data_IF_138200980309
#
_entry.id   IF_138200980309
#
_cell.length_a   1.000
_cell.length_b   1.000
_cell.length_c   1.000
_cell.angle_alpha   90.00
_cell.angle_beta   90.00
_cell.angle_gamma   90.00
#
_symmetry.space_group_name_H-M   'P 1'
#
loop_
_entity.id
_entity.type
_entity.pdbx_description
1 polymer ?
#
# COMPACT_ATOMS: atom_id res chain seq x y z
N UNK A 1 -11.87 -19.85 9.88
CA UNK A 1 -10.54 -19.45 10.27
C UNK A 1 -9.57 -18.92 9.89
N UNK A 2 -8.65 -17.80 9.88
CA UNK A 2 -7.72 -17.73 8.96
C UNK A 2 -6.90 -19.42 9.04
N UNK A 3 -6.32 -19.60 8.08
CA UNK A 3 -5.10 -20.70 8.19
C UNK A 3 -3.92 -20.20 8.20
N UNK A 4 -3.27 -20.56 9.32
CA UNK A 4 -2.00 -20.39 9.90
C UNK A 4 -0.82 -20.28 9.17
N UNK A 5 -1.31 -20.81 7.89
CA UNK A 5 -0.11 -20.60 6.94
C UNK A 5 0.04 -19.11 6.48
N UNK A 6 -1.28 -19.20 5.73
CA UNK A 6 -1.63 -17.93 5.21
C UNK A 6 -0.91 -16.37 6.33
N UNK A 7 -1.66 -16.40 7.50
CA UNK A 7 -1.29 -15.49 8.90
C UNK A 7 0.39 -16.03 8.90
N UNK A 8 1.06 -16.84 9.15
CA UNK A 8 2.25 -16.70 8.85
C UNK A 8 2.97 -15.77 7.58
N UNK A 9 2.42 -16.37 6.80
CA UNK A 9 3.51 -15.74 5.30
C UNK A 9 2.97 -14.62 5.34
N UNK A 10 1.85 -13.79 5.45
CA UNK A 10 1.90 -12.31 5.54
C UNK A 10 2.71 -12.07 6.66
N UNK A 11 2.74 -12.62 7.81
CA UNK A 11 3.65 -11.43 9.24
C UNK A 11 5.30 -11.62 8.65
N UNK A 12 5.47 -13.09 8.13
CA UNK A 12 6.85 -13.26 7.77
C UNK A 12 7.39 -12.67 6.81
N UNK A 13 6.49 -11.91 5.78
CA UNK A 13 6.89 -10.55 4.27
C UNK A 13 6.79 -9.60 5.15
N UNK A 14 6.08 -9.29 5.91
CA UNK A 14 5.92 -7.63 7.14
C UNK A 14 7.19 -7.63 7.71
N UNK A 15 7.55 -8.12 7.84
CA UNK A 15 8.97 -8.32 9.14
C UNK A 15 10.37 -7.84 7.99
N UNK A 16 10.31 -9.57 7.05
CA UNK A 16 11.52 -9.17 5.98
C UNK A 16 11.29 -8.01 4.97
N UNK A 17 10.38 -8.07 4.62
CA UNK A 17 10.04 -6.56 3.65
C UNK A 17 9.74 -5.14 3.96
N UNK A 18 10.10 -4.92 5.50
CA UNK A 18 10.03 -4.02 6.06
C UNK A 18 11.08 -3.09 5.26
N UNK A 19 11.06 -1.52 5.70
CA UNK A 19 11.95 -0.68 5.36
C UNK A 19 12.88 -0.76 6.72
N UNK A 20 14.25 -0.45 6.85
CA UNK A 20 14.99 -0.20 7.92
C UNK A 20 16.19 0.68 7.38
N UNK A 21 15.23 1.76 7.01
CA UNK A 21 16.24 3.03 6.56
C UNK A 21 16.00 3.52 7.53
N UNK A 22 16.66 4.64 7.38
CA UNK A 22 16.41 6.21 8.73
C UNK A 22 14.61 6.21 8.95
N UNK A 23 14.54 7.01 8.20
CA UNK A 23 13.18 7.08 7.81
C UNK A 23 12.12 6.46 8.31
N UNK A 24 12.53 4.82 8.25
CA UNK A 24 11.70 3.90 8.79
C UNK A 24 11.96 4.14 10.51
N UNK A 25 12.77 4.61 11.00
CA UNK A 25 13.04 4.20 12.53
C UNK A 25 12.05 4.67 13.44
N UNK A 26 12.09 3.98 14.31
CA UNK A 26 10.97 4.04 15.29
C UNK A 26 9.63 3.58 14.96
N UNK A 27 9.17 3.41 13.86
CA UNK A 27 8.32 2.53 12.87
C UNK A 27 8.11 1.02 13.38
N UNK A 28 7.19 0.56 13.58
CA UNK A 28 7.09 -1.06 13.65
C UNK A 28 5.78 -1.76 13.15
N UNK A 29 6.92 -3.04 12.78
CA UNK A 29 4.84 -3.92 12.06
C UNK A 29 3.78 -3.84 12.74
N UNK A 30 2.85 -3.60 12.48
CA UNK A 30 1.85 -3.60 13.67
C UNK A 30 0.20 -4.60 12.95
N UNK A 31 0.18 -5.00 13.93
CA UNK A 31 -1.43 -6.16 13.29
C UNK A 31 -2.28 -5.91 14.25
N UNK A 32 -3.52 -5.67 13.55
CA UNK A 32 -4.89 -5.45 14.38
C UNK A 32 -6.05 -6.37 14.17
N UNK A 33 -5.89 -7.17 15.03
CA UNK A 33 -7.23 -8.01 15.07
C UNK A 33 -8.39 -7.08 14.97
N UNK A 34 -9.27 -7.15 14.08
CA UNK A 34 -10.79 -6.94 14.14
C UNK A 34 -11.53 -7.78 13.94
N UNK A 35 -13.09 -7.38 14.14
CA UNK A 35 -13.85 -8.55 14.22
C UNK A 35 -13.97 -9.28 12.94
N UNK A 36 -14.42 -8.55 11.77
CA UNK A 36 -14.04 -9.31 10.23
C UNK A 36 -12.69 -9.25 9.75
N UNK A 37 -11.71 -9.01 10.09
CA UNK A 37 -10.76 -8.91 9.52
C UNK A 37 -9.07 -8.56 10.34
N UNK A 38 -8.20 -9.48 10.13
CA UNK A 38 -6.82 -8.99 10.27
C UNK A 38 -5.91 -7.89 9.39
N UNK A 39 -5.57 -6.74 10.20
CA UNK A 39 -4.69 -5.90 9.24
C UNK A 39 -3.42 -6.19 10.11
N UNK A 40 -2.37 -6.32 8.58
CA UNK A 40 -0.95 -6.38 8.93
C UNK A 40 -0.17 -4.86 8.09
N UNK A 41 0.52 -3.91 9.19
CA UNK A 41 0.70 -2.90 8.77
C UNK A 41 2.56 -3.16 8.57
N UNK A 42 2.82 -2.91 7.94
CA UNK A 42 4.63 -2.94 7.59
C UNK A 42 5.15 -1.28 7.16
N UNK A 43 6.51 -1.04 7.54
CA UNK A 43 6.86 0.52 7.43
C UNK A 43 7.58 0.09 5.92
N UNK A 44 7.64 1.23 4.79
CA UNK A 44 7.71 1.07 3.54
C UNK A 44 7.13 0.75 3.14
N UNK A 45 7.31 0.67 1.41
CA UNK A 45 6.64 0.75 -0.09
C UNK A 45 7.02 -0.41 -0.55
N UNK A 46 6.60 -0.94 -1.95
CA UNK A 46 7.27 -2.34 -2.47
C UNK A 46 8.49 -1.64 -3.32
N UNK A 47 9.64 -2.03 -2.95
CA UNK A 47 10.73 -2.04 -3.38
C UNK A 47 11.37 -3.05 -4.63
N UNK A 48 11.42 -2.31 -5.83
CA UNK A 48 11.50 -2.96 -7.33
C UNK A 48 10.71 -3.79 -7.50
N UNK A 49 9.16 -3.57 -6.95
CA UNK A 49 8.44 -4.85 -7.14
C UNK A 49 6.83 -3.68 -7.90
N UNK A 50 6.29 -4.28 -8.66
CA UNK A 50 5.08 -3.48 -8.94
C UNK A 50 3.78 -3.76 -8.31
N UNK A 51 3.15 -3.18 -8.29
CA UNK A 51 1.71 -4.08 -7.38
C UNK A 51 1.11 -5.11 -8.25
N UNK A 52 1.19 -5.08 -9.50
CA UNK A 52 0.38 -5.89 -10.50
C UNK A 52 1.60 -7.07 -9.91
N UNK A 53 2.84 -7.21 -9.56
CA UNK A 53 3.60 -8.45 -9.25
C UNK A 53 3.57 -8.96 -8.62
N UNK A 54 2.92 -8.72 -7.80
CA UNK A 54 2.72 -9.24 -6.04
C UNK A 54 1.72 -10.63 -6.35
N UNK A 55 2.12 -12.13 -5.76
CA UNK A 55 1.63 -12.86 -5.75
C UNK A 55 2.11 -13.40 -7.05
N UNK A 56 3.12 -12.85 -7.86
CA UNK A 56 3.68 -13.63 -9.20
C UNK A 56 4.84 -14.58 -8.79
N UNK A 57 5.50 -15.49 -9.08
CA UNK A 57 6.73 -16.10 -9.01
C UNK A 57 7.63 -15.22 -9.73
N UNK A 58 8.05 -14.15 -8.67
CA UNK A 58 9.52 -13.50 -9.91
C UNK A 58 10.54 -13.84 -9.13
N UNK A 59 11.77 -13.33 -9.17
CA UNK A 59 13.46 -12.97 -8.35
C UNK A 59 12.85 -11.81 -7.14
N UNK A 60 12.89 -12.74 -6.06
CA UNK A 60 12.69 -12.38 -4.63
C UNK A 60 13.54 -11.11 -4.29
N UNK A 61 13.23 -9.71 -4.75
CA UNK A 61 13.72 -8.65 -4.19
C UNK A 61 13.40 -8.51 -1.88
N UNK A 62 14.69 -8.34 -2.13
CA UNK A 62 14.77 -7.90 -0.82
C UNK A 62 15.12 -6.58 -0.45
N UNK A 63 13.70 -6.05 0.64
CA UNK A 63 14.97 -4.60 1.28
C UNK A 63 15.85 -4.81 1.80
N UNK A 64 16.30 -5.98 2.55
CA UNK A 64 16.92 -6.66 3.15
C UNK A 64 17.27 -7.91 3.01
N UNK A 65 18.82 -7.82 2.01
CA UNK A 65 19.77 -9.28 1.69
C UNK A 65 19.48 -10.35 2.61
N UNK A 66 20.50 -9.49 3.62
CA UNK A 66 20.74 -10.30 4.89
C UNK A 66 19.78 -11.16 5.77
N UNK A 67 18.73 -10.08 6.06
CA UNK A 67 17.78 -10.98 6.53
C UNK A 67 16.82 -11.88 6.26
N UNK A 68 16.60 -11.76 4.83
CA UNK A 68 15.81 -12.39 4.06
C UNK A 68 17.00 -13.75 3.82
N UNK A 69 17.93 -13.59 3.85
CA UNK A 69 18.68 -15.03 3.76
C UNK A 69 19.06 -15.92 5.13
N UNK A 70 19.28 -14.88 6.24
CA UNK A 70 18.87 -15.70 7.35
C UNK A 70 17.59 -16.45 7.63
N UNK A 71 16.68 -15.96 7.55
CA UNK A 71 15.17 -16.42 7.14
C UNK A 71 14.79 -17.64 6.48
N UNK A 72 15.51 -17.62 5.51
CA UNK A 72 15.17 -19.18 4.74
C UNK A 72 16.43 -20.09 4.83
N UNK A 73 16.92 -19.38 5.82
CA UNK A 73 17.52 -20.87 6.46
C UNK A 73 16.91 -21.43 7.82
N UNK A 74 16.44 -20.64 8.31
CA UNK A 74 15.55 -21.06 9.90
C UNK A 74 14.46 -21.93 9.38
N UNK A 75 14.36 -23.21 9.98
CA UNK A 75 13.58 -24.07 10.32
C UNK A 75 12.47 -23.99 11.50
N UNK A 76 11.30 -24.13 11.21
CA UNK A 76 10.23 -24.32 12.01
C UNK A 76 10.02 -25.84 12.64
N UNK A 77 10.01 -25.43 13.68
CA UNK A 77 9.21 -26.70 15.03
C UNK A 77 9.16 -28.12 13.62
N UNK A 78 8.14 -27.63 12.78
CA UNK A 78 7.77 -29.07 11.88
C UNK A 78 8.39 -28.84 10.61
N UNK A 79 9.72 -28.58 10.59
CA UNK A 79 10.59 -28.98 9.68
C UNK A 79 10.72 -28.19 8.22
N UNK A 80 9.58 -27.26 8.51
CA UNK A 80 9.38 -26.07 7.26
C UNK A 80 10.19 -24.98 7.32
N UNK A 81 10.75 -24.51 6.16
CA UNK A 81 11.32 -23.14 6.09
C UNK A 81 10.27 -22.01 6.88
N UNK A 82 10.95 -21.23 7.16
CA UNK A 82 10.34 -19.83 7.53
C UNK A 82 9.78 -19.19 6.88
N UNK A 83 10.65 -18.80 5.80
CA UNK A 83 10.12 -18.50 4.04
C UNK A 83 10.71 -19.53 3.01
N UNK A 84 10.14 -19.19 1.68
CA UNK A 84 10.25 -20.49 1.05
C UNK A 84 11.32 -20.18 -0.11
N UNK A 85 11.54 -18.93 -0.01
CA UNK A 85 13.06 -18.20 -0.47
C UNK A 85 12.56 -17.84 -2.33
N UNK A 86 11.55 -18.51 -2.64
CA UNK A 86 11.44 -18.82 -4.33
C UNK A 86 10.31 -17.90 -5.07
N UNK A 87 9.58 -16.33 -4.01
CA UNK A 87 8.78 -15.97 -4.53
C UNK A 87 7.39 -15.98 -4.16
N UNK A 88 6.76 -17.52 -3.69
CA UNK A 88 5.57 -18.15 -3.89
C UNK A 88 5.14 -18.31 -2.55
N UNK A 89 5.33 -17.62 -1.45
CA UNK A 89 4.73 -17.75 -0.40
C UNK A 89 3.28 -16.75 -0.17
N UNK A 90 3.43 -15.78 -0.46
CA UNK A 90 1.96 -14.86 -0.84
C UNK A 90 1.17 -15.61 -2.15
N UNK A 91 2.03 -16.40 -2.88
CA UNK A 91 0.70 -17.51 -3.78
C UNK A 91 0.06 -18.44 -2.56
N UNK A 92 0.97 -18.95 -1.83
CA UNK A 92 0.94 -20.34 -1.01
C UNK A 92 -0.27 -19.28 0.41
N UNK A 93 0.01 -18.23 0.36
CA UNK A 93 -1.10 -17.65 1.65
C UNK A 93 -2.63 -17.17 1.03
N UNK A 94 -2.63 -16.95 -0.50
CA UNK A 94 -3.94 -16.63 -1.17
C UNK A 94 -4.75 -17.98 -1.71
N UNK A 95 -3.89 -19.12 -1.87
CA UNK A 95 -4.51 -20.08 -1.67
C UNK A 95 -4.81 -20.96 -0.64
N UNK A 96 -4.08 -21.14 0.65
CA UNK A 96 -4.53 -21.45 1.94
C UNK A 96 -5.83 -20.45 2.18
N UNK A 97 -5.99 -19.36 1.89
CA UNK A 97 -7.10 -18.69 1.88
C UNK A 97 -8.45 -19.32 1.04
N UNK A 98 -8.20 -19.45 -0.27
CA UNK A 98 -9.45 -20.03 -0.98
C UNK A 98 -9.79 -21.47 -0.56
N UNK A 99 -9.06 -22.32 -0.25
CA UNK A 99 -9.05 -23.61 -0.07
C UNK A 99 -9.42 -23.83 1.48
N UNK A 100 -9.80 -22.69 2.44
CA UNK A 100 -10.64 -22.60 3.75
C UNK A 100 -11.98 -21.65 3.34
N UNK A 101 -12.33 -21.38 2.41
CA UNK A 101 -13.29 -20.58 1.69
C UNK A 101 -13.12 -19.16 2.44
N UNK A 102 -12.60 -18.51 2.01
CA UNK A 102 -12.32 -16.96 2.61
C UNK A 102 -11.84 -16.22 0.96
N UNK A 103 -11.83 -15.03 1.23
CA UNK A 103 -11.79 -14.22 0.23
C UNK A 103 -9.92 -14.18 0.15
N UNK A 104 -9.24 -13.51 -0.82
CA UNK A 104 -7.86 -13.59 -0.79
C UNK A 104 -7.24 -12.43 0.00
N UNK A 105 -6.52 -11.95 0.42
CA UNK A 105 -5.93 -11.24 1.22
C UNK A 105 -5.90 -10.08 0.35
N UNK A 106 -5.77 -9.09 0.42
CA UNK A 106 -5.41 -7.17 -0.42
C UNK A 106 -4.13 -6.89 0.12
N UNK A 107 -3.08 -6.89 -1.19
CA UNK A 107 -1.89 -5.89 -0.34
C UNK A 107 -1.65 -5.10 -1.11
N UNK A 108 -1.85 -3.83 -0.32
CA UNK A 108 -1.98 -2.27 -0.27
C UNK A 108 -0.62 -1.70 -0.57
N UNK A 109 0.16 -1.18 -1.15
CA UNK A 109 1.17 -0.05 -1.45
C UNK A 109 0.30 1.04 -0.91
N UNK A 110 0.82 1.60 0.44
CA UNK A 110 0.56 3.26 0.31
C UNK A 110 1.56 3.94 0.72
N UNK A 111 2.81 3.76 -0.40
CA UNK A 111 3.83 4.40 -0.61
C UNK A 111 4.80 4.43 0.92
N UNK A 112 4.43 4.58 1.76
CA UNK A 112 5.27 4.65 3.01
C UNK A 112 5.10 3.33 4.43
N UNK A 113 3.93 2.98 3.58
CA UNK A 113 3.84 1.43 3.98
C UNK A 113 3.26 0.49 3.31
N UNK A 114 3.09 -0.56 3.34
CA UNK A 114 2.79 -1.71 3.14
C UNK A 114 1.28 -2.10 4.18
N UNK A 115 0.20 -2.50 3.38
CA UNK A 115 -1.13 -2.61 4.26
C UNK A 115 -1.96 -4.02 3.88
N UNK A 116 -1.84 -5.06 4.39
CA UNK A 116 -2.07 -6.67 4.37
C UNK A 116 -3.61 -6.23 4.61
N UNK A 117 -4.92 -7.20 4.30
CA UNK A 117 -5.82 -7.13 4.91
C UNK A 117 -6.43 -8.51 4.61
N UNK A 118 -6.74 -9.61 5.54
CA UNK A 118 -7.00 -10.69 5.52
C UNK A 118 -8.50 -10.94 5.92
N UNK A 119 -9.36 -11.25 5.36
CA UNK A 119 -11.20 -10.97 5.86
C UNK A 119 -11.17 -12.44 6.56
N UNK A 120 -11.76 -12.66 7.73
CA UNK A 120 -12.23 -13.63 8.51
C UNK A 120 -13.75 -14.33 7.84
N UNK A 121 -14.40 -14.03 7.22
CA UNK A 121 -15.48 -14.42 6.82
C UNK A 121 -15.87 -13.51 4.97
N UNK A 122 -17.10 -14.33 4.18
CA UNK A 122 -17.29 -13.44 3.20
C UNK A 122 -17.84 -12.61 2.83
N UNK A 123 -18.94 -12.33 4.40
CA UNK A 123 -19.72 -11.55 4.47
C UNK A 123 -19.37 -9.92 4.31
N UNK A 124 -18.07 -10.06 5.01
CA UNK A 124 -17.10 -8.59 5.30
C UNK A 124 -17.01 -7.62 3.82
N UNK A 125 -17.00 -8.18 2.74
CA UNK A 125 -16.48 -7.81 1.66
C UNK A 125 -17.75 -7.10 1.08
N UNK A 126 -18.96 -7.17 1.43
CA UNK A 126 -20.08 -6.64 0.87
C UNK A 126 -20.20 -5.43 1.93
N UNK A 127 -20.18 -5.23 3.55
CA UNK A 127 -20.62 -4.18 4.23
C UNK A 127 -19.10 -3.24 3.61
N UNK A 128 -17.91 -3.78 3.04
CA UNK A 128 -17.26 -2.81 2.72
C UNK A 128 -17.07 -2.32 1.08
N UNK A 129 -17.84 -2.57 0.65
CA UNK A 129 -18.50 -2.68 -0.68
C UNK A 129 -19.93 -1.45 -0.80
N UNK A 130 -20.50 -1.80 0.07
CA UNK A 130 -21.74 -0.88 0.51
C UNK A 130 -21.52 0.34 1.09
N UNK A 131 -20.20 0.21 1.94
CA UNK A 131 -19.80 1.61 3.06
C UNK A 131 -18.91 2.69 1.66
N UNK A 132 -18.24 1.58 0.39
CA UNK A 132 -17.53 2.13 -0.32
C UNK A 132 -18.72 2.97 -1.52
N UNK A 133 -19.60 2.47 -1.82
CA UNK A 133 -20.40 2.42 -2.96
C UNK A 133 -21.00 3.79 -2.24
N UNK A 134 -21.35 3.70 -0.83
CA UNK A 134 -21.57 4.91 -0.38
C UNK A 134 -21.00 6.36 -0.32
N UNK A 135 -20.04 5.81 -0.06
CA UNK A 135 -19.13 7.29 -0.15
C UNK A 135 -18.81 7.18 -1.91
N UNK A 136 -18.66 7.02 -2.63
CA UNK A 136 -18.04 6.58 -3.91
C UNK A 136 -19.14 7.87 -4.72
N UNK A 137 -20.27 8.59 -3.86
CA UNK A 137 -21.48 9.37 -4.63
C UNK A 137 -20.42 10.75 -5.09
N UNK A 138 -18.90 10.83 -5.12
CA UNK A 138 -18.22 11.46 -5.73
C UNK A 138 -16.73 11.20 -5.99
N UNK A 139 -17.54 10.04 -7.53
CA UNK A 139 -15.98 10.07 -8.32
C UNK A 139 -15.60 10.79 -9.16
N UNK A 140 -14.42 11.90 -8.70
CA UNK A 140 -13.29 12.08 -9.60
C UNK A 140 -12.86 10.52 -10.17
N UNK A 141 -12.88 10.87 -12.09
CA UNK A 141 -12.57 9.65 -12.32
C UNK A 141 -10.76 9.91 -12.32
N UNK A 142 -10.17 9.38 -11.76
CA UNK A 142 -8.70 9.00 -11.32
C UNK A 142 -7.95 8.56 -12.68
N UNK A 143 -6.48 8.76 -13.37
CA UNK A 143 -6.50 8.21 -14.77
C UNK A 143 -5.82 6.90 -13.55
N UNK A 144 -5.71 5.62 -14.45
CA UNK A 144 -5.32 4.36 -14.35
C UNK A 144 -3.89 4.40 -13.76
N UNK A 145 -2.93 5.27 -14.69
CA UNK A 145 -2.16 5.19 -14.27
C UNK A 145 -1.22 5.88 -13.25
N UNK A 146 -1.48 6.79 -12.60
CA UNK A 146 -1.33 7.63 -11.51
C UNK A 146 -0.48 6.67 -10.43
N UNK A 147 0.39 6.77 -9.89
CA UNK A 147 0.89 5.89 -8.45
C UNK A 147 -0.02 6.55 -7.25
N UNK A 148 -0.45 5.76 -6.01
CA UNK A 148 -1.16 6.41 -4.76
C UNK A 148 -0.90 7.39 -4.33
N UNK A 149 0.26 7.99 -4.32
CA UNK A 149 0.56 9.74 -4.18
C UNK A 149 0.12 10.31 -4.50
N UNK A 150 0.45 10.35 -6.10
CA UNK A 150 -0.36 11.08 -7.27
C UNK A 150 -1.86 11.04 -7.08
N UNK A 151 -2.47 10.09 -7.03
CA UNK A 151 -3.84 9.72 -6.93
C UNK A 151 -4.21 10.66 -6.10
N UNK A 152 -3.83 10.69 -5.09
CA UNK A 152 -4.26 11.31 -4.00
C UNK A 152 -4.25 13.15 -4.44
N UNK A 153 -2.86 13.63 -4.72
CA UNK A 153 -3.23 14.29 -4.78
C UNK A 153 -4.21 15.11 -5.81
N UNK A 154 -3.99 14.23 -7.13
CA UNK A 154 -5.01 14.53 -8.10
C UNK A 154 -6.43 14.68 -7.38
N UNK A 155 -7.35 13.65 -6.80
CA UNK A 155 -8.44 13.84 -6.11
C UNK A 155 -8.79 15.31 -5.50
N UNK A 156 -7.37 15.29 -4.87
CA UNK A 156 -8.09 17.13 -3.74
C UNK A 156 -7.91 17.99 -4.85
N UNK A 157 -7.22 18.26 -6.31
CA UNK A 157 -7.55 19.17 -6.95
C UNK A 157 -8.30 18.80 -7.86
N UNK A 158 -8.80 18.31 -8.12
CA UNK A 158 -9.96 17.37 -8.73
C UNK A 158 -11.33 18.26 -8.01
N UNK A 159 -11.40 18.84 -6.90
CA UNK A 159 -12.37 18.89 -6.12
C UNK A 159 -12.17 20.65 -5.79
N UNK A 160 -10.68 21.16 -5.41
CA UNK A 160 -10.38 22.64 -5.25
C UNK A 160 -9.09 22.88 -5.83
N UNK A 161 -8.36 24.29 -6.10
CA UNK A 161 -7.18 24.69 -6.27
C UNK A 161 -6.74 24.27 -5.02
N UNK A 162 -5.36 24.19 -4.71
CA UNK A 162 -4.74 23.72 -3.43
C UNK A 162 -3.22 24.64 -3.13
N UNK A 163 -2.88 24.93 -2.46
CA UNK A 163 -1.76 25.03 -2.16
C UNK A 163 -0.44 23.53 -1.69
N UNK A 164 0.44 23.63 -1.52
CA UNK A 164 1.80 22.17 -0.90
C UNK A 164 0.95 22.41 0.50
N UNK A 165 0.44 23.10 1.33
CA UNK A 165 -0.08 23.09 2.69
C UNK A 165 -1.17 22.42 2.86
N UNK A 166 -1.84 22.76 1.82
CA UNK A 166 -3.55 22.15 1.36
C UNK A 166 -3.25 21.07 1.36
N UNK A 167 -3.08 20.68 -0.03
CA UNK A 167 -2.50 19.52 0.15
C UNK A 167 -1.99 18.30 0.84
N UNK A 168 -1.00 18.97 2.07
CA UNK A 168 -0.61 18.25 3.39
C UNK A 168 -1.58 17.76 4.15
N UNK A 169 -2.59 18.85 4.44
CA UNK A 169 -3.38 18.90 5.16
C UNK A 169 -4.79 17.70 4.73
N UNK A 170 -4.74 17.97 3.41
CA UNK A 170 -6.63 17.37 3.03
C UNK A 170 -6.07 16.11 2.99
N UNK A 171 -4.52 15.46 2.10
CA UNK A 171 -4.15 14.33 1.83
C UNK A 171 -3.43 13.48 2.88
N UNK A 172 -3.68 13.90 3.90
CA UNK A 172 -2.14 13.28 5.43
C UNK A 172 -0.87 13.65 4.67
N UNK A 173 -1.12 13.58 3.35
CA UNK A 173 0.39 13.45 3.21
C UNK A 173 2.01 14.07 3.87
N UNK A 174 3.11 13.62 3.41
CA UNK A 174 4.21 14.45 4.13
C UNK A 174 4.43 15.44 2.77
N UNK A 175 4.69 16.91 2.95
CA UNK A 175 5.14 17.77 2.12
C UNK A 175 6.32 17.80 1.25
N UNK A 176 7.29 16.71 1.31
CA UNK A 176 7.90 16.07 0.61
C UNK A 176 7.19 14.93 -0.23
N UNK A 177 6.43 14.34 -0.09
CA UNK A 177 5.41 13.59 -0.85
C UNK A 177 4.82 14.20 -1.94
N UNK A 178 3.93 15.27 -0.99
CA UNK A 178 3.48 16.44 -2.25
C UNK A 178 3.85 17.42 -3.23
N UNK A 179 4.95 17.48 -3.02
CA UNK A 179 6.09 18.06 -3.65
C UNK A 179 6.80 16.68 -4.86
N UNK A 180 6.76 15.94 -4.18
CA UNK A 180 7.59 14.91 -5.38
C UNK A 180 6.55 14.66 -6.70
N UNK A 181 4.79 14.70 -5.90
CA UNK A 181 3.70 14.28 -7.02
C UNK A 181 3.78 15.20 -8.02
N UNK A 182 3.54 16.85 -7.25
CA UNK A 182 2.96 17.75 -8.22
C UNK A 182 3.97 17.40 -9.26
N UNK A 183 4.83 17.99 -9.73
CA UNK A 183 5.72 17.92 -10.95
C UNK A 183 5.50 17.15 -11.62
N UNK A 184 5.41 16.07 -11.60
CA UNK A 184 4.73 14.33 -11.92
C UNK A 184 3.49 14.94 -12.80
N UNK A 185 2.37 15.14 -11.94
CA UNK A 185 1.43 15.34 -12.11
C UNK A 185 1.01 16.77 -13.44
N UNK A 186 1.81 17.95 -13.37
CA UNK A 186 2.02 18.63 -13.88
C UNK A 186 2.93 18.47 -15.53
N UNK A 187 3.69 17.54 -15.25
CA UNK A 187 4.81 17.14 -16.58
C UNK A 187 3.60 16.15 -17.34
N UNK A 188 2.55 15.61 -17.06
CA UNK A 188 1.89 14.88 -17.55
C UNK A 188 0.68 15.44 -18.03
N UNK A 189 0.85 16.74 -17.88
CA UNK A 189 -0.38 17.97 -18.48
C UNK A 189 -1.29 17.36 -17.34
N UNK A 190 -1.67 17.17 -16.74
CA UNK A 190 -2.78 16.85 -15.62
C UNK A 190 -2.96 17.87 -14.55
N UNK A 191 -1.83 18.61 -13.92
CA UNK A 191 -2.35 20.01 -13.39
C UNK A 191 -1.54 21.02 -14.15
N UNK A 192 -1.59 22.09 -13.49
CA UNK A 192 -0.58 23.30 -13.48
C UNK A 192 -0.38 24.05 -12.06
N UNK A 193 0.95 24.98 -12.27
CA UNK A 193 1.20 25.54 -11.29
C UNK A 193 0.69 27.23 -12.14
N UNK A 194 0.10 27.58 -10.72
CA UNK A 194 0.05 28.96 -10.81
C UNK A 194 0.74 29.82 -9.43
N UNK A 195 1.63 30.50 -10.03
CA UNK A 195 2.33 31.63 -9.39
C UNK A 195 1.03 32.82 -8.45
N UNK A 196 1.36 33.04 -7.11
CA UNK A 196 0.23 34.07 -6.75
C UNK A 196 0.99 34.90 -5.75
N UNK A 197 1.03 36.15 -6.36
CA UNK A 197 1.82 37.10 -6.10
C UNK A 197 1.40 37.33 -4.91
N UNK A 198 2.44 37.01 -3.74
CA UNK A 198 1.79 37.10 -2.32
C UNK A 198 2.80 36.10 -1.57
N UNK A 199 2.95 36.44 -0.41
CA UNK A 199 3.47 35.20 1.02
C UNK A 199 2.83 34.09 0.99
N UNK A 200 2.17 33.73 0.28
CA UNK A 200 0.82 32.64 0.29
C UNK A 200 1.78 31.48 -1.63
N UNK A 201 2.45 30.31 -0.98
CA UNK A 201 3.07 29.75 -2.15
C UNK A 201 2.30 29.26 -3.40
N UNK A 202 2.43 28.58 -3.76
CA UNK A 202 1.98 28.07 -5.75
C UNK A 202 0.99 27.85 -5.59
N UNK A 203 -0.31 27.52 -5.98
CA UNK A 203 -1.08 27.06 -6.19
C UNK A 203 -1.47 26.11 -7.26
N UNK A 204 -1.51 25.02 -6.82
CA UNK A 204 -1.85 24.15 -8.55
C UNK A 204 -3.26 23.68 -8.48
N UNK A 205 -3.97 23.86 -9.64
CA UNK A 205 -5.10 22.79 -10.22
C UNK A 205 -5.42 22.13 -10.99
N UNK A 206 -6.06 21.07 -11.21
CA UNK A 206 -6.37 20.58 -12.31
C UNK A 206 -6.71 21.43 -13.63
N UNK A 207 -6.12 20.56 -14.75
CA UNK A 207 -6.53 21.39 -16.03
C UNK A 207 -7.67 20.29 -16.26
N UNK A 208 -8.46 20.65 -16.89
CA UNK A 208 -9.62 20.48 -17.39
C UNK A 208 -9.82 20.29 -18.88
N UNK A 209 -9.37 19.40 -19.26
CA UNK A 209 -9.65 19.09 -20.85
C UNK A 209 -11.47 19.33 -21.38
#
# INVERSE_FOLDING_TARGET
EIPLVALREFVANALVHRSYERDASGKFVQIFIKRGRVEIISPGGFWGILPSQVGLVHRPSAVNEALYAICQNIRLSDGRRLIEGEGGGILAAQQALRNAGLREARVLDEGIQVRVIIYRSTDDAQSTRDRRAAQSSQHVDVPQELSATESQVYSVLAQKPATVADLVEDTQLTARQVRYALPKLVKRGMAEQRAHSGRRGSVYRLITV
#
